data_IF_035257900745
#
_entry.id   IF_035257900745
#
_cell.length_a   1.000
_cell.length_b   1.000
_cell.length_c   1.000
_cell.angle_alpha   90.00
_cell.angle_beta   90.00
_cell.angle_gamma   90.00
#
_symmetry.space_group_name_H-M   'P 1'
#
loop_
_entity.id
_entity.type
_entity.pdbx_description
1 polymer ?
#
# COMPACT_ATOMS: atom_id res chain seq x y z
N UNK A 1 39.37 -28.60 25.34
CA UNK A 1 39.35 -28.65 24.07
C UNK A 1 37.95 -28.13 24.38
N UNK A 2 38.23 -26.43 24.22
CA UNK A 2 36.86 -25.80 22.97
C UNK A 2 35.53 -26.02 21.87
N UNK A 3 34.76 -26.38 22.02
CA UNK A 3 33.81 -26.96 21.38
C UNK A 3 33.62 -25.21 20.62
N UNK A 4 33.92 -24.79 19.65
CA UNK A 4 33.48 -23.37 19.03
C UNK A 4 32.17 -23.95 18.12
N UNK A 5 31.25 -23.34 18.23
CA UNK A 5 29.73 -23.70 17.56
C UNK A 5 29.45 -22.20 16.75
N UNK A 6 29.49 -22.58 15.40
CA UNK A 6 29.92 -21.69 14.20
C UNK A 6 28.09 -22.09 14.27
N UNK A 7 27.62 -20.33 14.47
CA UNK A 7 26.03 -19.99 13.97
C UNK A 7 26.08 -20.10 12.76
N UNK A 8 25.01 -21.28 11.68
CA UNK A 8 24.62 -20.62 10.45
C UNK A 8 23.99 -19.54 10.22
N UNK A 9 24.38 -18.61 9.76
CA UNK A 9 23.44 -17.15 9.48
C UNK A 9 22.64 -18.02 7.56
N UNK A 10 21.75 -18.77 8.40
CA UNK A 10 20.46 -18.98 7.40
C UNK A 10 19.91 -17.54 7.36
N UNK A 11 19.88 -16.86 5.45
CA UNK A 11 19.13 -15.79 5.14
C UNK A 11 17.84 -15.91 5.18
N UNK A 12 17.95 -15.42 6.92
CA UNK A 12 16.34 -14.96 7.13
C UNK A 12 16.23 -13.35 6.53
N UNK A 13 14.84 -13.94 5.85
CA UNK A 13 13.78 -12.76 5.12
C UNK A 13 13.79 -11.70 6.25
N UNK A 14 13.37 -10.34 5.98
CA UNK A 14 13.63 -8.92 6.81
C UNK A 14 12.46 -9.32 7.79
N UNK A 15 12.11 -9.16 8.63
CA UNK A 15 11.24 -9.07 9.94
C UNK A 15 9.60 -7.89 9.19
N UNK A 16 10.20 -7.35 8.28
CA UNK A 16 9.29 -6.54 7.99
C UNK A 16 9.47 -6.10 6.37
N UNK A 17 8.48 -6.26 5.39
CA UNK A 17 8.76 -5.73 4.63
C UNK A 17 7.90 -4.35 4.22
N UNK A 18 7.87 -4.33 2.63
CA UNK A 18 7.10 -2.86 2.21
C UNK A 18 6.12 -3.84 1.54
N UNK A 19 4.94 -2.80 1.42
CA UNK A 19 4.05 -2.91 0.69
C UNK A 19 3.91 -2.09 -0.53
N UNK A 20 3.58 -1.97 -1.44
CA UNK A 20 3.85 -1.45 -2.78
C UNK A 20 2.70 -1.30 -3.70
N UNK A 21 1.49 -0.65 -3.87
CA UNK A 21 0.49 -0.68 -4.70
C UNK A 21 -0.11 0.31 -5.77
N UNK A 22 -1.06 0.29 -6.53
CA UNK A 22 -1.26 1.35 -7.05
C UNK A 22 -3.20 1.29 -7.56
N UNK A 23 -3.52 2.46 -7.29
CA UNK A 23 -5.17 2.34 -7.19
C UNK A 23 -5.50 3.30 -8.38
N UNK A 24 -6.36 2.67 -9.30
CA UNK A 24 -6.94 2.94 -10.47
C UNK A 24 -8.27 3.86 -10.58
N UNK A 25 -8.32 4.98 -10.60
CA UNK A 25 -9.74 5.77 -10.50
C UNK A 25 -9.90 5.96 -12.36
N UNK A 26 -10.81 5.36 -13.03
CA UNK A 26 -11.76 5.15 -14.06
C UNK A 26 -12.32 6.96 -14.27
N UNK A 27 -13.34 7.35 -13.64
CA UNK A 27 -13.64 8.50 -13.55
C UNK A 27 -13.59 9.07 -12.27
N UNK A 28 -14.27 10.87 -12.19
CA UNK A 28 -14.20 11.70 -11.10
C UNK A 28 -12.45 11.60 -10.77
N UNK A 29 -12.24 12.16 -11.67
CA UNK A 29 -10.55 12.99 -11.77
C UNK A 29 -10.83 14.19 -11.45
N UNK A 30 -9.29 15.04 -10.76
CA UNK A 30 -8.99 16.34 -11.69
C UNK A 30 -7.21 16.27 -11.83
N UNK A 31 -7.50 17.24 -12.69
CA UNK A 31 -5.65 17.47 -13.37
C UNK A 31 -5.47 18.65 -12.66
N UNK A 32 -5.93 19.73 -11.72
CA UNK A 32 -5.41 20.75 -11.89
C UNK A 32 -5.47 21.10 -10.24
N UNK A 33 -5.02 21.34 -9.63
CA UNK A 33 -4.41 22.29 -8.61
C UNK A 33 -3.77 21.26 -7.33
N UNK A 34 -3.07 20.92 -8.17
CA UNK A 34 -2.18 19.64 -7.31
C UNK A 34 -0.51 19.53 -7.18
N UNK A 35 -0.10 18.96 -5.87
CA UNK A 35 1.30 19.64 -5.54
C UNK A 35 1.92 18.69 -6.61
N UNK A 36 3.30 19.22 -6.61
CA UNK A 36 4.55 18.39 -7.24
C UNK A 36 4.42 16.65 -7.09
N UNK A 37 4.81 16.03 -8.23
CA UNK A 37 4.57 14.45 -8.22
C UNK A 37 2.95 13.70 -8.54
N UNK A 38 2.32 14.90 -8.70
CA UNK A 38 0.75 14.25 -8.77
C UNK A 38 0.16 14.47 -9.87
N UNK A 39 -0.20 14.18 -10.82
CA UNK A 39 -1.04 14.57 -12.18
C UNK A 39 -2.25 14.55 -12.19
N UNK A 40 -2.90 13.79 -10.86
CA UNK A 40 -4.47 13.36 -11.05
C UNK A 40 -4.97 13.03 -9.70
N UNK A 41 -5.89 13.31 -9.11
CA UNK A 41 -6.18 12.97 -7.85
C UNK A 41 -8.05 12.75 -8.23
N UNK A 42 -8.60 12.02 -7.46
CA UNK A 42 -9.97 12.25 -6.88
C UNK A 42 -11.04 13.12 -6.68
N UNK A 43 -11.90 13.23 -7.46
CA UNK A 43 -12.46 14.72 -7.17
C UNK A 43 -14.22 13.94 -6.94
N UNK A 44 -14.84 14.90 -6.71
CA UNK A 44 -16.78 14.46 -6.41
C UNK A 44 -16.57 13.46 -5.17
N UNK A 45 -17.44 12.18 -5.55
CA UNK A 45 -17.36 10.97 -4.54
C UNK A 45 -15.46 10.43 -3.76
N UNK A 46 -14.72 10.82 -4.88
CA UNK A 46 -13.38 10.14 -4.96
C UNK A 46 -12.77 11.39 -4.01
N UNK A 47 -12.80 12.40 -3.41
CA UNK A 47 -12.15 13.94 -3.18
C UNK A 47 -11.22 13.31 -1.82
N UNK A 48 -11.75 12.62 -1.28
CA UNK A 48 -10.78 11.81 -0.20
C UNK A 48 -9.60 10.91 -0.79
N UNK A 49 -9.23 10.35 -2.23
CA UNK A 49 -8.34 9.75 -2.65
C UNK A 49 -7.32 11.06 -3.76
N UNK A 50 -6.25 10.71 -2.94
CA UNK A 50 -5.12 11.55 -3.44
C UNK A 50 -4.16 12.08 -2.40
N UNK A 51 -3.42 13.36 -3.02
CA UNK A 51 -2.05 13.39 -2.30
C UNK A 51 -1.92 13.25 -1.07
N UNK A 52 -1.03 12.65 -0.40
CA UNK A 52 -0.66 11.62 1.01
C UNK A 52 -1.73 11.26 1.71
N UNK A 53 -2.57 10.73 0.67
CA UNK A 53 -3.82 10.15 1.70
C UNK A 53 -3.60 8.97 2.61
N UNK A 54 -3.99 8.52 3.66
CA UNK A 54 -3.40 7.33 4.22
C UNK A 54 -3.38 5.89 3.79
N UNK A 55 -2.57 5.03 3.62
CA UNK A 55 -3.27 3.81 3.57
C UNK A 55 -2.64 2.97 5.09
N UNK A 56 -3.92 2.45 5.24
CA UNK A 56 -3.47 1.44 6.72
C UNK A 56 -3.45 -0.26 6.26
N UNK A 57 -2.71 -0.79 7.11
CA UNK A 57 -2.60 -1.67 6.77
C UNK A 57 -2.78 -3.01 8.10
N UNK A 58 -4.02 -3.87 8.15
CA UNK A 58 -4.15 -4.49 9.81
C UNK A 58 -3.82 -5.80 9.54
N UNK A 59 -4.00 -6.83 10.54
CA UNK A 59 -3.87 -8.30 10.54
C UNK A 59 -5.38 -8.27 10.64
N UNK A 60 -5.43 -10.06 10.31
CA UNK A 60 -6.86 -10.57 10.64
C UNK A 60 -8.13 -10.23 11.82
N UNK A 61 -7.14 -9.81 13.14
CA UNK A 61 -7.76 -9.52 14.05
C UNK A 61 -8.02 -7.95 14.18
N UNK A 62 -7.72 -7.02 12.75
CA UNK A 62 -7.94 -5.68 13.18
C UNK A 62 -6.70 -4.97 13.73
N UNK A 63 -5.83 -5.72 14.31
CA UNK A 63 -4.64 -5.03 14.52
C UNK A 63 -3.96 -3.61 13.51
N UNK A 64 -3.86 -3.19 13.92
CA UNK A 64 -2.80 -1.89 13.01
C UNK A 64 -1.08 -2.26 12.83
N UNK A 65 -0.73 -2.86 11.89
CA UNK A 65 0.54 -3.42 11.58
C UNK A 65 1.22 -2.20 11.51
N UNK A 66 0.94 -1.44 10.15
CA UNK A 66 1.59 -0.78 9.34
C UNK A 66 0.86 0.75 8.83
N UNK A 67 1.41 1.90 8.69
CA UNK A 67 0.56 2.80 7.77
C UNK A 67 1.51 3.74 6.75
N UNK A 68 0.85 3.75 5.47
CA UNK A 68 1.65 4.53 4.60
C UNK A 68 0.87 5.74 3.85
N UNK A 69 1.09 5.81 2.68
CA UNK A 69 0.09 7.13 2.24
C UNK A 69 0.34 6.57 0.41
N UNK A 70 -0.72 7.75 0.07
CA UNK A 70 -0.27 7.86 -1.72
C UNK A 70 0.84 8.76 -1.60
N UNK A 71 2.32 8.72 -2.41
CA UNK A 71 2.79 9.26 -2.42
C UNK A 71 2.85 9.98 -3.87
N UNK A 72 2.73 9.36 -4.91
CA UNK A 72 2.30 10.09 -6.44
C UNK A 72 1.41 9.82 -7.23
N UNK A 73 1.23 10.39 -8.02
CA UNK A 73 -0.09 9.91 -9.12
C UNK A 73 0.20 10.01 -10.34
N UNK A 74 -0.23 9.26 -11.81
CA UNK A 74 0.33 9.69 -12.97
C UNK A 74 -1.28 9.80 -13.67
N UNK A 75 -1.57 10.60 -14.27
CA UNK A 75 -2.92 10.64 -15.04
C UNK A 75 -2.24 9.96 -16.74
N UNK A 76 -3.25 9.55 -17.02
CA UNK A 76 -3.65 9.13 -18.67
C UNK A 76 -4.52 9.06 -19.14
N UNK A 77 -5.61 8.47 -20.33
CA UNK A 77 -6.36 8.37 -21.27
C UNK A 77 -7.52 7.68 -20.72
N UNK A 78 -6.84 6.45 -19.69
CA UNK A 78 -8.08 5.49 -19.25
C UNK A 78 -7.70 5.78 -17.88
N UNK A 79 -7.60 6.97 -17.17
CA UNK A 79 -8.14 7.26 -15.43
C UNK A 79 -6.49 7.94 -15.19
N UNK A 80 -7.16 7.92 -13.75
CA UNK A 80 -5.62 8.31 -12.66
C UNK A 80 -5.55 6.92 -11.66
N UNK A 81 -3.67 6.87 -11.82
CA UNK A 81 -3.29 5.77 -11.43
C UNK A 81 -2.90 6.17 -9.84
N UNK A 82 -3.19 6.21 -8.70
CA UNK A 82 -2.65 6.70 -7.22
C UNK A 82 -1.52 5.61 -7.07
N UNK A 83 -0.44 6.07 -6.99
CA UNK A 83 0.69 5.05 -6.30
C UNK A 83 0.97 5.39 -5.00
N UNK A 84 0.97 3.59 -3.99
CA UNK A 84 0.78 4.21 -2.32
C UNK A 84 2.07 3.08 -2.26
N UNK A 85 2.50 3.65 -0.79
CA UNK A 85 3.56 2.71 -0.27
C UNK A 85 3.23 2.85 1.08
N UNK A 86 3.41 1.37 1.87
CA UNK A 86 3.22 1.42 3.18
C UNK A 86 4.65 0.63 3.61
N UNK A 87 5.12 1.35 4.07
CA UNK A 87 7.04 0.71 4.71
C UNK A 87 6.75 -0.18 6.16
N UNK A 88 7.51 -0.79 6.69
CA UNK A 88 8.16 -1.32 7.36
C UNK A 88 6.73 -2.51 8.34
N UNK A 89 5.97 -3.09 7.36
CA UNK A 89 5.07 -4.54 7.24
C UNK A 89 5.45 -4.95 8.41
N UNK A 90 5.30 -5.41 9.59
CA UNK A 90 5.66 -7.27 9.50
C UNK A 90 5.35 -8.09 9.06
N UNK A 91 5.94 -9.21 9.16
CA UNK A 91 5.54 -10.30 8.71
C UNK A 91 5.08 -11.14 9.47
N UNK A 92 4.24 -12.54 8.91
CA UNK A 92 4.12 -13.75 10.07
C UNK A 92 1.89 -13.45 9.99
N UNK A 93 1.61 -12.38 9.53
CA UNK A 93 -0.06 -12.38 9.31
C UNK A 93 -0.47 -13.12 8.44
N UNK A 94 -1.67 -13.89 9.10
CA UNK A 94 -2.19 -14.38 8.13
C UNK A 94 -3.10 -14.01 6.65
N UNK A 95 -3.44 -12.75 7.16
CA UNK A 95 -3.69 -11.91 6.11
C UNK A 95 -3.70 -10.15 6.47
N UNK A 96 -3.56 -9.47 5.63
CA UNK A 96 -3.17 -8.24 5.35
C UNK A 96 -4.30 -7.40 4.75
N UNK A 97 -5.38 -6.58 5.86
CA UNK A 97 -6.71 -6.19 5.73
C UNK A 97 -5.80 -4.53 5.05
N UNK A 98 -5.99 -4.34 3.63
CA UNK A 98 -5.34 -3.16 3.26
C UNK A 98 -6.32 -2.10 3.06
N UNK A 99 -6.71 -0.59 3.90
CA UNK A 99 -7.80 0.39 3.86
C UNK A 99 -6.93 1.83 2.88
N UNK A 100 -7.65 2.06 2.36
CA UNK A 100 -7.24 3.48 2.15
C UNK A 100 -8.70 4.28 1.98
N UNK A 101 -7.94 5.71 2.90
CA UNK A 101 -8.87 6.40 3.19
C UNK A 101 -9.88 5.94 4.11
N UNK A 102 -10.94 5.63 3.83
CA UNK A 102 -12.16 5.29 4.13
C UNK A 102 -12.83 4.21 3.24
N UNK A 103 -12.71 3.64 2.31
CA UNK A 103 -13.15 2.99 0.77
C UNK A 103 -13.38 1.52 1.16
N UNK A 104 -13.56 1.21 2.60
CA UNK A 104 -13.49 -0.29 2.77
C UNK A 104 -11.91 -1.08 2.51
N UNK A 105 -12.03 -2.15 3.44
CA UNK A 105 -10.71 -2.92 3.57
C UNK A 105 -10.61 -4.31 2.01
N UNK A 106 -9.78 -4.22 1.50
CA UNK A 106 -8.99 -5.39 0.85
C UNK A 106 -8.01 -6.41 1.40
N UNK A 107 -8.56 -7.22 1.59
CA UNK A 107 -8.09 -8.43 2.50
C UNK A 107 -6.56 -9.28 1.35
N UNK A 108 -5.46 -9.78 1.71
CA UNK A 108 -4.69 -10.40 0.67
C UNK A 108 -3.53 -11.21 1.96
N UNK A 109 -3.28 -12.56 1.01
CA UNK A 109 -2.00 -13.22 1.70
C UNK A 109 -0.74 -12.23 1.94
N UNK A 110 -0.14 -12.59 2.57
CA UNK A 110 1.53 -12.27 2.91
C UNK A 110 2.37 -12.02 1.39
N UNK A 111 1.96 -13.25 0.64
CA UNK A 111 2.72 -13.44 -0.96
C UNK A 111 1.60 -12.29 -1.80
N UNK A 112 0.85 -11.99 -2.00
CA UNK A 112 0.01 -10.48 -2.71
C UNK A 112 0.44 -9.98 -2.23
N UNK A 113 0.50 -9.40 -0.86
CA UNK A 113 0.66 -7.94 -0.14
C UNK A 113 2.17 -7.60 -0.69
N UNK A 114 3.18 -8.71 -0.79
CA UNK A 114 4.74 -8.48 -0.93
C UNK A 114 4.62 -8.33 -2.44
N UNK A 115 4.12 -9.50 -3.26
CA UNK A 115 4.13 -9.02 -4.60
C UNK A 115 4.05 -7.58 -5.64
N UNK A 116 2.80 -7.11 -4.50
CA UNK A 116 2.61 -5.34 -5.42
C UNK A 116 0.81 -5.64 -5.57
N UNK A 117 0.06 -4.70 -4.89
CA UNK A 117 -1.21 -4.33 -5.35
C UNK A 117 -1.71 -3.88 -5.98
N UNK A 118 -2.85 -3.96 -6.66
CA UNK A 118 -3.57 -3.13 -7.67
C UNK A 118 -4.98 -3.08 -8.11
N UNK A 119 -5.67 -2.44 -7.60
CA UNK A 119 -7.17 -2.21 -7.58
C UNK A 119 -7.55 -0.83 -8.07
N UNK A 120 -9.06 -1.15 -8.62
CA UNK A 120 -9.93 -0.17 -8.99
C UNK A 120 -10.79 0.33 -8.08
N UNK A 121 -11.37 1.75 -7.88
CA UNK A 121 -11.94 2.18 -7.31
C UNK A 121 -13.47 2.44 -8.51
N UNK A 122 -14.66 2.40 -8.58
CA UNK A 122 -15.78 2.72 -9.15
C UNK A 122 -16.87 3.25 -8.98
#
# INVERSE_FOLDING_TARGET
>A
MGVAVVAFTADQAPDTFEIQGAITLEDNITTSGLPEGYECAGKGGYKDIGPGVAVTVMDEAGTLLAKGAIGKSSGGASGCWLDFTVPSVPRGSQFYKVEVSHRGELTYTEAEAEAGLAFSLG
#
